data_IF_522478713265
#
_entry.id   IF_522478713265
#
_cell.length_a   1.000
_cell.length_b   1.000
_cell.length_c   1.000
_cell.angle_alpha   90.00
_cell.angle_beta   90.00
_cell.angle_gamma   90.00
#
_symmetry.space_group_name_H-M   'P 1'
#
loop_
_entity.id
_entity.type
_entity.pdbx_description
1 polymer ?
#
# COMPACT_ATOMS: atom_id res chain seq x y z
N UNK A 1 6.08 48.61 -22.64
CA UNK A 1 4.23 48.93 -21.90
C UNK A 1 3.51 48.61 -22.64
N UNK A 2 3.14 47.10 -23.26
CA UNK A 2 1.46 47.09 -22.83
C UNK A 2 1.58 45.84 -21.79
N UNK A 3 0.15 46.03 -21.34
CA UNK A 3 -0.54 44.69 -19.90
C UNK A 3 -0.40 43.59 -20.37
N UNK A 4 -0.44 43.01 -19.51
CA UNK A 4 -1.08 41.61 -19.80
C UNK A 4 -1.72 41.12 -18.53
N UNK A 5 -2.89 40.71 -19.44
CA UNK A 5 -4.29 40.86 -18.59
C UNK A 5 -4.16 39.67 -17.86
N UNK A 6 -4.81 39.90 -16.72
CA UNK A 6 -5.12 38.52 -16.06
C UNK A 6 -5.90 37.21 -16.16
N UNK A 7 -5.78 35.98 -16.68
CA UNK A 7 -6.36 35.07 -17.10
C UNK A 7 -6.65 34.38 -15.81
N UNK A 8 -8.25 34.53 -16.00
CA UNK A 8 -9.04 33.85 -14.93
C UNK A 8 -8.80 32.76 -14.49
N UNK A 9 -8.23 32.01 -13.78
CA UNK A 9 -8.38 30.87 -13.35
C UNK A 9 -9.60 30.30 -13.34
N UNK A 10 -9.85 29.45 -14.18
CA UNK A 10 -11.28 28.90 -13.95
C UNK A 10 -11.49 28.17 -12.97
N UNK A 11 -12.24 28.66 -12.22
CA UNK A 11 -12.60 27.68 -10.57
C UNK A 11 -13.85 27.06 -11.57
N UNK A 12 -13.68 25.56 -11.69
CA UNK A 12 -14.57 24.87 -11.52
C UNK A 12 -15.60 24.85 -10.20
N UNK A 13 -16.42 25.28 -10.38
CA UNK A 13 -17.79 25.48 -9.28
C UNK A 13 -18.17 24.27 -8.64
N UNK A 14 -17.74 24.05 -7.47
CA UNK A 14 -17.69 22.81 -6.72
C UNK A 14 -19.44 22.62 -7.26
N UNK A 15 -19.99 21.48 -7.90
CA UNK A 15 -21.29 21.53 -8.28
C UNK A 15 -22.18 21.49 -6.77
N UNK A 16 -23.20 22.21 -6.25
CA UNK A 16 -24.26 22.06 -5.63
C UNK A 16 -23.95 20.30 -4.29
N UNK A 17 -23.80 21.22 -3.21
CA UNK A 17 -24.14 19.38 -1.96
C UNK A 17 -25.19 19.25 -2.28
N UNK A 18 -25.59 17.90 -3.02
CA UNK A 18 -26.80 17.40 -2.97
C UNK A 18 -27.17 17.05 -1.19
N UNK A 19 -28.50 17.21 -1.36
CA UNK A 19 -28.72 16.50 0.46
C UNK A 19 -28.36 15.10 0.19
N UNK A 20 -27.37 14.52 1.76
CA UNK A 20 -26.98 13.69 1.86
C UNK A 20 -27.92 12.69 2.75
N UNK A 21 -28.53 11.56 1.82
CA UNK A 21 -29.19 10.69 2.40
C UNK A 21 -28.62 9.93 3.02
N UNK A 22 -28.97 9.62 4.27
CA UNK A 22 -28.37 9.05 5.47
C UNK A 22 -28.49 7.39 5.16
N UNK A 23 -29.33 6.86 4.67
CA UNK A 23 -29.74 5.31 3.66
C UNK A 23 -27.77 5.34 2.49
N UNK A 24 -27.59 6.34 2.08
CA UNK A 24 -26.82 6.42 0.64
C UNK A 24 -25.82 6.76 1.26
N UNK A 25 -25.18 7.40 2.50
CA UNK A 25 -24.37 6.96 2.92
C UNK A 25 -23.86 5.54 3.79
N UNK A 26 -24.40 5.18 4.14
CA UNK A 26 -24.52 3.93 4.92
C UNK A 26 -23.94 2.50 4.04
N UNK A 27 -25.00 3.00 2.87
CA UNK A 27 -24.44 2.25 2.00
C UNK A 27 -23.50 1.59 1.15
N UNK A 28 -22.95 3.41 1.26
CA UNK A 28 -21.55 3.80 0.42
C UNK A 28 -20.30 3.30 1.14
N UNK A 29 -20.71 3.46 3.03
CA UNK A 29 -19.99 2.85 3.63
C UNK A 29 -19.52 1.30 3.65
N UNK A 30 -20.90 0.76 3.44
CA UNK A 30 -20.84 -1.02 3.55
C UNK A 30 -19.84 -1.43 2.51
N UNK A 31 -20.63 -1.21 1.05
CA UNK A 31 -19.82 -1.30 0.08
C UNK A 31 -18.58 -1.31 -0.20
N UNK A 32 -18.03 0.07 0.68
CA UNK A 32 -16.67 0.09 0.35
C UNK A 32 -15.78 -0.89 1.38
N UNK A 33 -16.68 -1.63 1.79
CA UNK A 33 -15.30 -2.50 3.07
C UNK A 33 -15.18 -3.66 1.92
N UNK A 34 -15.49 -3.98 1.06
CA UNK A 34 -15.36 -4.86 0.09
C UNK A 34 -14.22 -4.64 -1.21
N UNK A 35 -12.82 -5.54 -1.43
CA UNK A 35 -11.85 -5.10 -2.21
C UNK A 35 -12.38 -4.95 -3.61
N UNK A 36 -11.65 -3.84 -4.18
CA UNK A 36 -12.21 -3.20 -5.68
C UNK A 36 -12.98 -2.68 -5.86
N UNK A 37 -14.17 -1.94 -4.74
CA UNK A 37 -14.71 -1.02 -4.40
C UNK A 37 -14.51 0.01 -3.85
N UNK A 38 -14.22 1.17 -4.81
CA UNK A 38 -13.91 2.33 -4.37
C UNK A 38 -15.12 3.25 -4.08
N UNK A 39 -14.87 4.60 -3.87
CA UNK A 39 -15.99 5.62 -3.62
C UNK A 39 -16.53 5.98 -4.73
N UNK A 40 -15.55 5.63 -6.35
CA UNK A 40 -16.54 6.21 -7.35
C UNK A 40 -17.39 4.58 -7.60
N UNK A 41 -16.72 3.69 -7.61
CA UNK A 41 -17.73 2.17 -7.81
C UNK A 41 -19.36 2.18 -6.94
N UNK A 42 -18.88 2.20 -5.76
CA UNK A 42 -19.50 2.32 -4.29
C UNK A 42 -21.05 3.28 -5.18
N UNK A 43 -20.48 4.37 -5.64
CA UNK A 43 -21.63 5.07 -6.24
C UNK A 43 -22.43 5.54 -7.19
N UNK A 44 -21.49 4.50 -8.18
CA UNK A 44 -22.03 4.27 -9.52
C UNK A 44 -22.92 2.95 -9.35
N UNK A 45 -22.58 1.65 -8.59
CA UNK A 45 -23.76 0.82 -7.46
C UNK A 45 -25.16 1.36 -6.98
N UNK A 46 -24.80 2.33 -6.12
CA UNK A 46 -26.02 2.80 -5.61
C UNK A 46 -27.12 3.54 -6.71
N UNK A 47 -26.26 4.43 -7.28
CA UNK A 47 -26.94 4.67 -8.46
C UNK A 47 -27.82 3.87 -9.89
N UNK A 48 -27.34 2.18 -9.87
CA UNK A 48 -27.95 1.51 -10.28
C UNK A 48 -28.72 0.58 -9.13
N UNK A 49 -29.19 0.74 -8.08
CA UNK A 49 -30.03 0.16 -7.60
C UNK A 49 -29.35 -0.61 -6.63
N UNK A 50 -28.21 -0.70 -6.32
CA UNK A 50 -27.65 -1.99 -5.58
C UNK A 50 -27.62 -1.04 -4.32
N UNK A 51 -27.93 -1.13 -2.76
CA UNK A 51 -28.23 -0.74 -1.57
C UNK A 51 -27.16 -1.83 -0.53
N UNK A 52 -27.13 -3.28 -0.73
CA UNK A 52 -26.78 -3.88 0.44
C UNK A 52 -25.65 -4.88 -0.48
N UNK A 53 -24.85 -5.77 0.71
CA UNK A 53 -24.21 -6.52 0.23
C UNK A 53 -24.62 -7.67 -0.63
N UNK A 54 -25.39 -7.71 -0.19
CA UNK A 54 -26.47 -9.37 -1.02
C UNK A 54 -27.01 -8.53 -2.32
N UNK A 55 -27.49 -7.56 -2.40
CA UNK A 55 -27.48 -7.33 -4.16
C UNK A 55 -26.42 -7.13 -4.98
N UNK A 56 -25.59 -7.42 -4.43
CA UNK A 56 -24.07 -7.85 -5.49
C UNK A 56 -24.45 -9.34 -5.49
N UNK A 57 -25.09 -10.49 -5.16
CA UNK A 57 -24.73 -11.40 -5.53
C UNK A 57 -25.64 -12.26 -7.02
N UNK A 58 -26.59 -11.23 -6.81
CA UNK A 58 -27.78 -11.34 -8.35
C UNK A 58 -27.03 -11.22 -9.26
N UNK A 59 -27.18 -12.12 -10.53
CA UNK A 59 -26.28 -12.37 -11.53
C UNK A 59 -25.66 -11.35 -12.53
N UNK A 60 -26.80 -10.29 -12.72
CA UNK A 60 -26.42 -9.22 -13.69
C UNK A 60 -25.27 -8.61 -12.69
N UNK A 61 -25.45 -8.26 -11.37
CA UNK A 61 -24.15 -7.23 -11.01
C UNK A 61 -23.12 -8.23 -10.37
N UNK A 62 -23.35 -9.32 -10.29
CA UNK A 62 -22.19 -10.57 -10.08
C UNK A 62 -21.20 -10.28 -11.15
N UNK A 63 -21.54 -10.75 -12.21
CA UNK A 63 -20.71 -10.74 -13.55
C UNK A 63 -19.81 -9.97 -13.92
N UNK A 64 -20.36 -8.37 -13.75
CA UNK A 64 -19.97 -6.93 -13.79
C UNK A 64 -18.72 -6.94 -12.86
N UNK A 65 -18.12 -7.15 -11.72
CA UNK A 65 -17.78 -6.82 -10.61
C UNK A 65 -16.48 -7.48 -10.94
N UNK A 66 -15.33 -6.66 -10.19
CA UNK A 66 -14.09 -6.94 -9.98
C UNK A 66 -13.86 -7.91 -9.38
N UNK A 67 -12.44 -9.03 -10.35
CA UNK A 67 -12.51 -10.46 -9.37
C UNK A 67 -12.05 -10.42 -7.89
N UNK A 68 -11.63 -9.33 -7.50
CA UNK A 68 -10.76 -8.62 -6.03
C UNK A 68 -12.67 -8.65 -5.27
N UNK A 69 -13.26 -8.50 -5.61
CA UNK A 69 -14.92 -8.42 -4.81
C UNK A 69 -15.33 -9.46 -5.43
N UNK A 70 -15.29 -9.98 -6.30
CA UNK A 70 -16.22 -11.67 -6.38
C UNK A 70 -15.75 -12.47 -5.34
N UNK A 71 -14.43 -12.21 -5.22
CA UNK A 71 -13.74 -13.66 -4.13
C UNK A 71 -13.74 -13.11 -3.28
N UNK A 72 -14.30 -11.71 -2.61
CA UNK A 72 -14.44 -11.70 -1.09
C UNK A 72 -15.71 -11.85 -0.42
N UNK A 73 -16.97 -11.71 -1.63
CA UNK A 73 -18.13 -12.07 -1.54
C UNK A 73 -18.36 -13.78 -1.23
N UNK A 74 -17.40 -14.39 -2.37
CA UNK A 74 -17.31 -16.07 -1.89
C UNK A 74 -16.63 -16.39 -1.10
N UNK A 75 -15.69 -15.83 -0.30
CA UNK A 75 -15.25 -16.21 0.90
C UNK A 75 -15.68 -15.63 2.20
N UNK A 76 -16.66 -14.46 2.15
CA UNK A 76 -17.27 -14.04 3.60
C UNK A 76 -15.89 -13.45 3.51
N UNK A 77 -14.76 -12.67 3.72
CA UNK A 77 -13.69 -12.21 4.13
C UNK A 77 -14.12 -11.64 5.57
N UNK A 78 -13.44 -11.83 6.41
CA UNK A 78 -13.50 -11.54 7.93
C UNK A 78 -12.23 -10.25 8.06
N UNK A 79 -12.66 -9.12 8.84
CA UNK A 79 -11.42 -8.69 9.64
C UNK A 79 -10.59 -9.46 10.21
N UNK A 80 -8.97 -8.91 10.02
CA UNK A 80 -7.96 -9.65 11.20
C UNK A 80 -7.71 -8.78 12.18
N UNK A 81 -8.02 -9.57 14.03
CA UNK A 81 -7.73 -8.55 14.62
C UNK A 81 -6.14 -8.85 15.32
N UNK A 82 -6.30 -8.09 16.31
CA UNK A 82 -4.03 -8.08 16.09
C UNK A 82 -4.13 -9.38 17.53
N UNK A 83 -4.89 -10.08 17.93
CA UNK A 83 -3.87 -11.44 18.30
C UNK A 83 -3.98 -12.43 17.19
N UNK A 84 -4.74 -12.73 15.99
CA UNK A 84 -4.78 -13.16 14.96
C UNK A 84 -4.03 -12.90 14.47
N UNK A 85 -3.47 -11.57 14.05
CA UNK A 85 -2.29 -11.29 13.21
C UNK A 85 -1.26 -11.77 13.89
N UNK A 86 -0.81 -11.54 15.62
CA UNK A 86 0.12 -12.06 15.95
C UNK A 86 0.03 -13.46 15.56
N UNK A 87 -0.77 -14.78 15.67
CA UNK A 87 -0.92 -15.67 15.62
C UNK A 87 -0.18 -16.53 14.09
N UNK A 88 -0.84 -15.63 13.12
CA UNK A 88 -0.66 -15.30 12.01
C UNK A 88 0.75 -14.93 11.83
N UNK A 89 1.67 -14.17 11.77
CA UNK A 89 2.77 -13.53 11.57
C UNK A 89 3.71 -14.95 12.51
N UNK A 90 3.36 -15.23 13.33
CA UNK A 90 3.96 -16.50 13.93
C UNK A 90 4.20 -17.79 12.80
N UNK A 91 2.79 -17.68 12.31
CA UNK A 91 2.65 -19.32 12.12
C UNK A 91 3.20 -19.26 10.36
N UNK A 92 3.00 -18.30 9.76
CA UNK A 92 4.11 -17.62 8.66
C UNK A 92 5.07 -17.78 8.21
N UNK A 93 5.57 -17.12 9.40
CA UNK A 93 7.15 -17.02 10.08
C UNK A 93 7.90 -18.78 9.65
N UNK A 94 7.06 -19.22 10.40
CA UNK A 94 7.76 -20.72 11.01
C UNK A 94 7.64 -21.54 9.65
N UNK A 95 6.60 -21.17 9.00
CA UNK A 95 5.96 -22.02 7.08
C UNK A 95 7.01 -21.53 5.86
N UNK A 96 8.07 -20.24 6.33
CA UNK A 96 8.87 -20.19 4.99
C UNK A 96 10.38 -20.28 5.48
N UNK A 97 10.76 -20.42 4.44
CA UNK A 97 12.39 -20.71 4.68
C UNK A 97 12.94 -19.85 5.57
N UNK A 98 14.41 -20.33 5.77
CA UNK A 98 14.86 -19.55 7.38
C UNK A 98 15.77 -18.30 6.30
N UNK A 99 15.66 -17.72 5.31
CA UNK A 99 16.36 -16.48 4.83
C UNK A 99 15.54 -15.55 4.63
N UNK A 100 13.78 -15.95 4.78
CA UNK A 100 12.78 -15.01 4.60
C UNK A 100 12.73 -14.70 6.12
N UNK A 101 12.16 -13.43 6.12
CA UNK A 101 11.89 -12.78 7.26
C UNK A 101 10.65 -12.18 7.38
N UNK A 102 9.37 -12.03 8.08
CA UNK A 102 8.07 -11.20 8.16
C UNK A 102 7.67 -10.61 8.70
N UNK A 103 7.08 -9.27 8.43
CA UNK A 103 7.11 -8.35 9.60
C UNK A 103 5.44 -8.16 8.78
N UNK A 104 4.72 -7.15 10.03
CA UNK A 104 3.30 -7.09 10.00
C UNK A 104 3.22 -5.57 9.85
N UNK A 105 2.42 -4.71 9.11
CA UNK A 105 2.52 -3.78 8.87
C UNK A 105 0.96 -3.37 9.07
N UNK A 106 0.41 -1.74 8.70
CA UNK A 106 -0.68 -1.31 8.10
C UNK A 106 -1.34 -0.67 9.29
N UNK A 107 -2.59 -1.17 9.54
CA UNK A 107 -3.75 -0.78 10.72
C UNK A 107 -3.46 -1.30 12.05
N UNK A 108 -2.87 -2.57 12.25
CA UNK A 108 -2.99 -3.22 13.54
C UNK A 108 -1.74 -2.75 14.01
N UNK A 109 -0.34 -2.24 13.16
CA UNK A 109 1.10 -1.72 13.42
C UNK A 109 0.20 -0.44 13.89
N UNK A 110 -0.56 0.45 13.32
CA UNK A 110 -0.77 1.70 13.95
C UNK A 110 -1.97 1.51 15.23
N UNK A 111 -1.70 0.51 16.02
CA UNK A 111 -2.74 0.39 16.99
C UNK A 111 -4.16 0.17 16.97
N UNK A 112 -4.35 -0.31 15.98
CA UNK A 112 -5.89 -0.91 15.73
C UNK A 112 -6.17 -1.94 16.22
N UNK A 113 -7.61 -2.46 16.75
CA UNK A 113 -7.99 -3.69 17.22
C UNK A 113 -7.87 -4.98 15.88
N UNK A 114 -8.37 -3.70 14.72
CA UNK A 114 -8.83 -5.29 13.73
C UNK A 114 -8.15 -4.48 12.36
N UNK A 115 -7.62 -4.96 11.45
CA UNK A 115 -7.93 -4.58 9.59
C UNK A 115 -8.70 -5.20 8.88
N UNK A 116 -8.99 -4.75 7.56
CA UNK A 116 -9.66 -5.20 6.90
C UNK A 116 -8.89 -6.23 5.27
N UNK A 117 -7.46 -5.45 5.70
CA UNK A 117 -6.32 -5.77 4.91
C UNK A 117 -5.30 -5.88 5.26
N UNK A 118 -4.71 -7.25 5.75
CA UNK A 118 -3.29 -7.30 6.48
C UNK A 118 -2.21 -7.16 5.60
N UNK A 119 -1.44 -6.13 6.12
CA UNK A 119 0.09 -6.06 4.71
C UNK A 119 0.83 -7.05 5.39
N UNK A 120 1.39 -8.16 5.31
CA UNK A 120 2.64 -8.83 5.26
C UNK A 120 3.82 -8.19 4.90
N UNK A 121 4.90 -8.28 4.91
CA UNK A 121 6.10 -7.15 4.27
C UNK A 121 7.22 -8.76 4.56
N UNK A 122 7.43 -9.27 3.10
CA UNK A 122 8.31 -10.16 3.38
C UNK A 122 10.07 -9.45 2.92
N UNK A 123 10.82 -9.86 3.73
CA UNK A 123 12.47 -9.79 3.13
C UNK A 123 13.30 -10.70 2.78
N UNK A 124 14.13 -10.88 1.92
CA UNK A 124 14.86 -12.05 1.58
C UNK A 124 16.25 -10.69 0.89
N UNK A 125 17.16 -11.69 1.81
CA UNK A 125 18.40 -11.28 1.21
C UNK A 125 18.84 -10.87 -0.12
N UNK A 126 18.58 -11.87 -1.30
CA UNK A 126 18.53 -11.79 -2.62
C UNK A 126 17.44 -11.18 -3.34
N UNK A 127 16.28 -10.75 -2.75
CA UNK A 127 15.73 -9.70 -3.43
C UNK A 127 16.37 -8.66 -4.07
N UNK A 128 16.17 -8.10 -5.17
CA UNK A 128 16.55 -7.13 -5.97
C UNK A 128 16.77 -5.38 -4.98
N UNK A 129 18.05 -5.25 -4.82
CA UNK A 129 18.32 -3.91 -4.26
C UNK A 129 17.49 -2.75 -4.86
N UNK A 130 16.86 -2.07 -4.43
CA UNK A 130 15.82 -1.19 -5.03
C UNK A 130 16.64 0.23 -5.83
N UNK A 131 16.11 0.13 -7.13
CA UNK A 131 17.11 1.10 -8.20
C UNK A 131 15.60 2.44 -7.97
N UNK A 132 16.59 3.44 -8.60
CA UNK A 132 15.72 4.98 -8.37
C UNK A 132 14.64 4.74 -9.29
N UNK A 133 13.86 5.66 -8.98
CA UNK A 133 12.18 5.40 -10.16
C UNK A 133 12.82 6.52 -11.29
N UNK A 134 12.46 5.57 -12.48
CA UNK A 134 12.42 6.53 -13.83
C UNK A 134 11.98 7.61 -14.21
N UNK A 135 10.78 7.70 -13.87
CA UNK A 135 9.98 8.34 -14.52
C UNK A 135 9.56 9.78 -13.43
N UNK A 136 10.30 9.84 -12.27
CA UNK A 136 9.48 10.80 -11.43
C UNK A 136 10.22 12.64 -11.52
N UNK A 137 10.80 12.27 -11.58
CA UNK A 137 11.48 13.60 -12.19
C UNK A 137 12.51 14.07 -13.96
N UNK A 138 12.00 13.34 -14.44
CA UNK A 138 12.39 13.65 -16.01
C UNK A 138 13.87 13.33 -16.00
N UNK A 139 14.45 12.86 -14.85
CA UNK A 139 15.93 12.38 -14.76
C UNK A 139 16.19 11.11 -15.50
N UNK A 140 17.41 11.38 -16.51
CA UNK A 140 17.44 10.39 -17.02
C UNK A 140 18.37 9.31 -16.88
N UNK A 141 18.09 8.14 -16.04
CA UNK A 141 19.27 6.91 -15.26
C UNK A 141 20.21 7.38 -16.15
N UNK A 142 21.48 6.78 -15.06
CA UNK A 142 22.98 6.51 -15.64
C UNK A 142 22.00 5.08 -16.20
N UNK A 143 23.41 5.39 -18.01
CA UNK A 143 22.99 3.86 -18.55
C UNK A 143 23.35 2.72 -17.42
N UNK A 144 22.91 1.96 -16.62
CA UNK A 144 23.27 0.49 -16.31
C UNK A 144 23.17 -0.51 -17.29
N UNK A 145 24.43 -0.91 -16.75
CA UNK A 145 24.85 -2.05 -18.18
C UNK A 145 23.54 -3.38 -18.37
N UNK A 146 22.55 -3.23 -19.04
CA UNK A 146 21.28 -4.04 -19.33
C UNK A 146 21.08 -5.32 -17.74
N UNK A 147 20.21 -4.76 -17.05
CA UNK A 147 19.53 -5.55 -16.13
C UNK A 147 18.76 -6.77 -17.35
N UNK A 148 19.11 -7.95 -17.55
CA UNK A 148 18.65 -8.85 -18.22
C UNK A 148 18.13 -10.17 -17.24
N UNK A 149 18.10 -10.22 -15.93
CA UNK A 149 18.80 -11.54 -15.50
C UNK A 149 17.57 -11.48 -13.89
N UNK A 150 17.41 -10.02 -13.74
CA UNK A 150 16.49 -9.71 -11.93
C UNK A 150 15.43 -10.03 -12.14
N UNK A 151 14.58 -9.82 -13.24
CA UNK A 151 13.08 -10.49 -13.15
C UNK A 151 12.65 -11.78 -13.09
N UNK A 152 13.61 -12.61 -13.18
CA UNK A 152 13.10 -14.18 -13.41
C UNK A 152 13.39 -14.35 -11.88
N UNK A 153 14.54 -13.89 -11.02
CA UNK A 153 14.91 -14.06 -9.65
C UNK A 153 13.95 -13.71 -8.60
N UNK A 154 13.03 -12.55 -9.09
CA UNK A 154 11.93 -11.55 -7.97
C UNK A 154 10.60 -12.90 -8.19
N UNK A 155 10.25 -13.18 -9.14
CA UNK A 155 9.22 -13.96 -9.26
C UNK A 155 9.20 -15.72 -8.21
N UNK A 156 10.68 -16.38 -8.50
CA UNK A 156 11.17 -17.05 -7.71
C UNK A 156 11.12 -17.20 -6.12
N UNK A 157 11.57 -15.68 -6.08
CA UNK A 157 11.47 -15.96 -4.39
C UNK A 157 10.13 -15.57 -3.86
N UNK A 158 9.21 -14.73 -4.62
CA UNK A 158 7.91 -14.93 -4.20
C UNK A 158 7.27 -15.71 -4.31
N UNK A 159 7.08 -16.63 -5.70
CA UNK A 159 6.90 -17.84 -5.67
C UNK A 159 7.43 -19.03 -4.98
N UNK A 160 8.20 -19.25 -4.34
CA UNK A 160 8.47 -19.78 -3.52
C UNK A 160 7.98 -19.98 -2.20
N UNK A 161 7.82 -18.41 -1.64
CA UNK A 161 6.94 -18.22 -0.35
C UNK A 161 6.05 -18.16 -0.69
N UNK A 162 5.31 -18.09 -1.60
CA UNK A 162 3.78 -18.42 -1.54
C UNK A 162 3.57 -19.89 -1.69
N UNK A 163 4.37 -20.87 -2.22
CA UNK A 163 4.15 -22.65 -2.48
C UNK A 163 4.35 -22.98 -1.21
N UNK A 164 5.26 -22.17 -0.25
CA UNK A 164 5.68 -22.71 1.46
C UNK A 164 4.38 -22.32 1.99
N UNK A 165 3.55 -21.25 1.86
CA UNK A 165 2.75 -21.07 2.87
C UNK A 165 1.40 -21.66 2.15
N UNK A 166 1.30 -22.00 0.94
CA UNK A 166 -0.07 -22.61 0.49
C UNK A 166 0.01 -24.03 1.07
N UNK A 167 1.49 -24.71 0.80
CA UNK A 167 1.42 -26.17 1.37
C UNK A 167 1.31 -25.74 2.93
N UNK A 168 1.32 -24.78 3.76
CA UNK A 168 0.98 -25.15 5.39
C UNK A 168 -0.36 -24.60 5.32
N UNK A 169 -1.55 -24.53 4.29
CA UNK A 169 -2.67 -24.60 4.36
C UNK A 169 -2.66 -22.91 4.38
N UNK A 170 -1.93 -22.17 4.61
CA UNK A 170 -2.28 -20.81 5.12
C UNK A 170 -3.28 -19.74 3.86
N UNK A 171 -2.62 -20.30 2.64
CA UNK A 171 -3.27 -19.33 1.69
C UNK A 171 -4.62 -20.20 1.03
N UNK A 172 -5.84 -19.50 0.34
CA UNK A 172 -6.74 -19.95 0.01
C UNK A 172 -7.08 -19.42 -1.65
N UNK A 173 -6.71 -18.51 -2.08
CA UNK A 173 -7.64 -17.87 -3.12
C UNK A 173 -6.53 -16.48 -3.43
N UNK A 174 -5.82 -16.35 -4.86
CA UNK A 174 -5.50 -15.25 -5.22
C UNK A 174 -6.22 -14.47 -6.02
N UNK A 175 -6.53 -12.83 -5.23
CA UNK A 175 -6.95 -12.01 -5.63
C UNK A 175 -5.82 -11.37 -7.05
N UNK A 176 -4.92 -10.82 -6.77
CA UNK A 176 -4.08 -10.48 -7.65
C UNK A 176 -2.69 -10.88 -7.57
N UNK A 177 -1.40 -10.95 -8.10
CA UNK A 177 -0.16 -11.47 -8.41
C UNK A 177 0.77 -10.65 -9.04
N UNK A 178 1.77 -10.38 -8.86
CA UNK A 178 2.80 -9.60 -9.51
C UNK A 178 3.94 -9.91 -9.19
N UNK A 179 5.32 -9.82 -9.58
CA UNK A 179 6.71 -10.43 -9.27
C UNK A 179 7.38 -10.16 -7.44
N UNK A 180 6.34 -8.68 -6.96
CA UNK A 180 6.69 -8.57 -5.77
C UNK A 180 5.80 -8.03 -4.99
N UNK A 181 4.18 -8.65 -5.39
CA UNK A 181 3.17 -8.33 -4.38
C UNK A 181 2.02 -9.68 -4.56
N UNK A 182 1.25 -10.05 -3.97
CA UNK A 182 0.70 -11.16 -3.89
C UNK A 182 -0.92 -10.17 -3.15
N UNK A 183 -1.93 -10.37 -3.36
CA UNK A 183 -2.75 -10.20 -2.81
C UNK A 183 -4.18 -11.35 -2.90
N UNK A 184 -4.25 -11.77 -1.59
CA UNK A 184 -5.29 -12.75 -1.73
C UNK A 184 -5.78 -13.07 -0.62
N UNK A 185 -6.82 -14.62 -0.12
CA UNK A 185 -7.37 -14.87 0.84
C UNK A 185 -6.61 -16.37 1.48
N UNK A 186 -6.19 -15.34 2.54
CA UNK A 186 -5.50 -16.61 3.67
C UNK A 186 -6.79 -16.84 4.41
N UNK A 187 -6.22 -18.13 5.66
CA UNK A 187 -6.77 -19.08 6.14
C UNK A 187 -6.34 -18.63 7.86
N UNK A 188 -7.17 -18.51 8.88
CA UNK A 188 -6.64 -18.24 10.21
C UNK A 188 -6.16 -19.93 10.34
N UNK A 189 -4.74 -19.59 10.83
CA UNK A 189 -3.82 -21.20 11.65
C UNK A 189 -4.75 -21.83 12.15
N UNK A 190 -4.80 -23.27 12.36
CA UNK A 190 -5.32 -24.18 13.53
C UNK A 190 -6.94 -24.08 13.72
N UNK A 191 -7.76 -23.09 12.27
CA UNK A 191 -8.90 -23.45 12.71
C UNK A 191 -9.57 -24.44 11.21
N UNK A 192 -9.95 -25.55 11.58
CA UNK A 192 -10.09 -26.08 10.33
C UNK A 192 -11.09 -26.62 10.17
N UNK A 193 -12.82 -26.68 11.29
CA UNK A 193 -13.73 -26.47 11.37
C UNK A 193 -14.77 -25.73 10.51
N UNK A 194 -14.07 -24.29 11.24
CA UNK A 194 -15.18 -23.05 10.45
C UNK A 194 -13.76 -22.02 10.40
N UNK A 195 -13.34 -22.37 9.16
CA UNK A 195 -11.81 -21.30 8.79
C UNK A 195 -12.55 -20.09 8.89
N UNK A 196 -11.68 -18.99 9.74
CA UNK A 196 -11.91 -17.66 8.91
C UNK A 196 -11.25 -17.08 8.09
N UNK A 197 -11.68 -16.41 6.77
CA UNK A 197 -10.86 -16.10 5.86
C UNK A 197 -10.77 -14.61 6.22
N UNK A 198 -9.56 -14.38 5.71
CA UNK A 198 -9.07 -12.81 5.94
C UNK A 198 -8.22 -12.49 4.52
N UNK A 199 -8.30 -11.28 4.61
CA UNK A 199 -8.19 -10.57 3.35
C UNK A 199 -6.13 -10.04 3.49
N UNK A 200 -5.51 -10.49 3.03
CA UNK A 200 -3.76 -10.42 3.10
C UNK A 200 -3.35 -10.06 1.80
N UNK A 201 -2.21 -9.07 2.21
CA UNK A 201 -1.20 -9.05 0.97
C UNK A 201 0.06 -9.23 1.33
N UNK A 202 1.02 -9.97 0.49
CA UNK A 202 2.44 -10.43 0.93
C UNK A 202 3.17 -9.28 0.03
N UNK A 203 3.89 -8.69 0.20
CA UNK A 203 5.44 -8.03 -0.15
C UNK A 203 6.50 -8.07 -0.25
N UNK A 204 7.02 -8.44 -0.95
CA UNK A 204 8.51 -9.10 -1.58
C UNK A 204 9.35 -7.74 -1.33
N UNK A 205 10.58 -7.36 -0.27
CA UNK A 205 11.37 -6.48 -0.62
C UNK A 205 12.83 -7.06 -0.16
N UNK A 206 14.10 -6.14 -0.55
CA UNK A 206 15.44 -6.35 -0.12
C UNK A 206 15.20 -5.55 1.20
N UNK A 207 16.39 -6.50 1.95
CA UNK A 207 16.13 -5.79 3.25
C UNK A 207 16.87 -4.20 3.14
N UNK A 208 17.71 -3.55 2.52
CA UNK A 208 18.45 -2.45 2.17
C UNK A 208 16.85 -1.23 2.18
N UNK A 209 15.67 -2.01 1.39
CA UNK A 209 14.19 -0.95 1.49
C UNK A 209 13.56 -0.84 2.74
N UNK A 210 13.61 -1.98 3.90
CA UNK A 210 13.33 -1.80 5.15
C UNK A 210 12.78 -0.96 5.55
N UNK A 211 13.05 0.30 6.27
CA UNK A 211 12.58 1.53 7.06
C UNK A 211 11.58 1.83 5.88
N UNK A 212 11.77 2.23 4.44
CA UNK A 212 10.66 2.82 3.97
C UNK A 212 9.39 2.03 3.46
N UNK A 213 9.68 0.62 3.33
CA UNK A 213 8.68 -0.47 3.52
C UNK A 213 7.79 -0.13 4.31
N UNK A 214 8.75 -0.30 5.70
CA UNK A 214 7.77 -0.52 6.70
C UNK A 214 7.12 1.19 6.68
N UNK A 215 7.98 2.30 6.85
CA UNK A 215 6.64 3.41 6.87
C UNK A 215 5.89 3.35 5.82
N UNK A 216 6.04 3.27 4.60
CA UNK A 216 5.31 3.11 3.56
C UNK A 216 3.69 2.15 3.86
N UNK A 217 3.70 1.16 4.04
CA UNK A 217 3.18 -0.05 4.32
C UNK A 217 2.10 -0.23 5.91
N UNK A 218 2.89 0.55 6.72
CA UNK A 218 2.38 1.46 7.98
C UNK A 218 1.31 2.22 7.88
N UNK A 219 1.53 3.53 6.87
CA UNK A 219 0.74 4.44 6.67
C UNK A 219 0.26 5.11 7.46
N UNK A 220 -0.57 6.05 7.83
CA UNK A 220 -1.28 6.29 6.78
C UNK A 220 -1.11 7.46 5.83
N UNK A 221 -2.60 7.38 4.78
CA UNK A 221 -1.61 8.13 3.71
C UNK A 221 -1.38 9.87 4.11
N UNK A 222 -2.09 9.77 5.10
CA UNK A 222 -1.68 11.29 5.35
C UNK A 222 -0.44 11.71 6.22
N UNK A 223 -0.29 10.89 6.45
CA UNK A 223 1.17 10.53 7.28
C UNK A 223 2.57 10.66 6.00
N UNK A 224 2.20 9.69 5.31
CA UNK A 224 3.05 9.28 4.24
C UNK A 224 2.53 10.91 3.07
N UNK A 225 2.00 11.32 2.78
CA UNK A 225 1.94 12.81 2.10
C UNK A 225 2.49 13.92 3.42
N UNK A 226 2.53 13.81 4.15
CA UNK A 226 3.54 14.43 5.13
C UNK A 226 4.82 14.29 5.28
N UNK A 227 5.28 12.88 5.23
CA UNK A 227 6.65 12.70 5.02
C UNK A 227 7.24 12.79 3.51
N UNK A 228 6.62 12.79 2.64
CA UNK A 228 6.63 13.29 1.01
C UNK A 228 6.86 14.63 1.33
N UNK A 229 6.20 15.21 1.65
CA UNK A 229 6.20 16.71 2.11
C UNK A 229 7.49 17.49 2.22
N UNK A 230 8.09 16.30 3.32
CA UNK A 230 9.43 17.04 4.39
C UNK A 230 10.94 16.19 3.16
N UNK A 231 10.52 15.38 2.23
CA UNK A 231 11.70 14.80 1.38
C UNK A 231 11.75 15.41 -0.09
N UNK A 232 10.79 16.11 -0.13
CA UNK A 232 10.64 17.29 -1.35
C UNK A 232 11.77 18.68 -1.03
N UNK A 233 11.60 19.08 0.08
CA UNK A 233 11.73 20.21 0.73
C UNK A 233 13.31 19.97 1.33
N UNK A 234 13.76 18.62 1.64
CA UNK A 234 15.47 18.32 1.27
C UNK A 234 15.87 17.95 0.27
N UNK A 235 15.18 18.23 -0.99
CA UNK A 235 16.02 17.87 -1.93
C UNK A 235 15.50 16.01 -2.63
N UNK A 236 14.87 15.59 -1.28
CA UNK A 236 14.87 14.03 -1.54
C UNK A 236 13.86 13.56 -2.39
N UNK A 237 13.16 12.30 -2.54
CA UNK A 237 12.27 11.56 -3.12
C UNK A 237 11.86 10.25 -2.00
N UNK A 238 11.11 10.01 -1.83
CA UNK A 238 10.69 9.09 -0.89
C UNK A 238 9.54 8.03 -1.32
N UNK A 239 9.43 6.74 -1.48
CA UNK A 239 8.86 5.87 -1.50
C UNK A 239 9.26 4.26 -0.86
N UNK A 240 8.13 3.52 -1.59
CA UNK A 240 8.50 1.63 -0.67
C UNK A 240 9.62 1.41 -0.86
N UNK A 241 10.39 1.53 -1.81
CA UNK A 241 11.78 1.09 -1.79
C UNK A 241 12.63 2.21 -1.17
N UNK A 242 12.68 2.53 -1.30
CA UNK A 242 13.81 3.74 -0.98
C UNK A 242 13.75 5.06 -0.36
N UNK A 243 14.88 5.78 -0.26
CA UNK A 243 15.48 7.12 0.02
C UNK A 243 16.53 7.68 -0.82
N UNK A 244 15.87 8.41 -1.90
CA UNK A 244 16.81 8.75 -3.07
C UNK A 244 17.23 10.34 -2.93
N UNK A 245 18.71 10.99 -2.46
CA UNK A 245 18.97 12.26 -2.60
C UNK A 245 19.05 12.59 -4.11
N UNK A 246 18.32 14.04 -4.51
CA UNK A 246 18.76 14.70 -5.70
C UNK A 246 19.81 15.45 -5.48
N UNK A 247 21.19 14.80 -6.34
CA UNK A 247 22.58 15.13 -6.46
C UNK A 247 22.07 15.83 -7.67
N UNK A 248 23.43 17.31 -7.77
CA UNK A 248 23.93 17.46 -9.38
C UNK A 248 24.90 17.09 -9.09
N UNK A 249 25.00 16.33 -11.09
CA UNK A 249 26.03 15.84 -11.51
C UNK A 249 27.08 17.25 -12.06
N UNK A 250 28.18 16.91 -12.34
CA UNK A 250 29.89 17.71 -12.91
C UNK A 250 29.03 17.91 -13.51
N UNK A 251 29.52 19.76 -14.14
CA UNK A 251 29.21 20.57 -15.45
C UNK A 251 29.86 19.61 -16.45
N UNK A 252 30.43 18.40 -16.45
CA UNK A 252 31.53 18.12 -18.06
C UNK A 252 30.42 17.35 -18.88
N UNK A 253 29.02 16.73 -18.06
CA UNK A 253 28.75 16.12 -19.31
C UNK A 253 27.18 16.79 -19.91
N UNK A 254 26.86 16.72 -20.79
CA UNK A 254 25.60 17.46 -21.15
C UNK A 254 24.77 16.44 -21.34
N UNK A 255 23.17 16.80 -20.41
CA UNK A 255 22.03 16.23 -20.78
C UNK A 255 21.43 16.15 -19.66
N UNK A 256 21.71 15.80 -18.63
CA UNK A 256 20.98 16.25 -16.71
C UNK A 256 21.83 16.41 -15.69
N UNK A 257 21.77 17.50 -15.48
CA UNK A 257 22.17 18.29 -14.39
C UNK A 257 21.98 17.43 -13.07
N UNK A 258 21.02 16.73 -13.07
CA UNK A 258 21.11 16.16 -11.90
C UNK A 258 20.31 14.52 -11.29
N UNK A 259 20.75 13.99 -10.55
CA UNK A 259 20.76 12.33 -10.31
C UNK A 259 20.39 12.21 -9.33
N UNK A 260 19.53 11.12 -9.00
CA UNK A 260 19.56 10.11 -7.64
C UNK A 260 20.27 9.26 -7.34
N UNK A 261 20.53 9.67 -5.71
CA UNK A 261 21.46 8.54 -5.56
C UNK A 261 20.81 8.23 -4.29
N UNK A 262 20.82 6.84 -3.78
CA UNK A 262 20.28 6.10 -3.08
C UNK A 262 20.73 6.92 -1.21
N UNK A 263 19.90 7.01 -0.65
CA UNK A 263 20.51 7.29 1.02
C UNK A 263 20.24 5.96 1.75
N UNK A 264 21.29 5.75 2.37
CA UNK A 264 21.68 4.65 2.95
C UNK A 264 20.93 5.17 4.41
N UNK A 265 19.71 3.91 5.05
CA UNK A 265 18.96 4.11 6.10
C UNK A 265 18.74 3.02 6.67
N UNK A 266 19.17 2.59 7.94
CA UNK A 266 18.69 1.66 8.87
C UNK A 266 17.68 1.01 9.39
N UNK A 267 17.11 2.45 9.90
CA UNK A 267 15.42 2.44 11.13
C UNK A 267 15.30 3.25 10.25
N UNK A 268 13.62 3.42 11.17
CA UNK A 268 12.61 4.72 10.56
C UNK A 268 12.92 5.87 11.30
N UNK A 269 13.58 5.69 12.38
CA UNK A 269 13.96 6.96 13.45
C UNK A 269 15.23 7.55 12.38
N UNK A 270 16.24 7.20 11.72
CA UNK A 270 17.06 7.43 11.01
C UNK A 270 16.35 7.82 9.63
N UNK A 271 15.50 7.21 9.14
CA UNK A 271 14.86 7.99 8.22
C UNK A 271 13.87 9.02 8.10
N UNK A 272 13.65 9.05 9.59
CA UNK A 272 12.51 10.31 9.93
C UNK A 272 13.63 11.43 10.24
N UNK A 273 14.76 11.69 10.72
CA UNK A 273 16.02 12.34 11.07
C UNK A 273 16.36 12.82 9.50
N UNK A 274 16.84 12.11 8.66
CA UNK A 274 17.19 12.81 7.14
C UNK A 274 16.31 12.83 6.22
N UNK A 275 14.77 12.86 6.91
CA UNK A 275 13.81 13.84 6.16
C UNK A 275 13.53 15.08 7.18
N UNK A 276 14.24 15.12 7.80
CA UNK A 276 14.57 16.59 8.67
C UNK A 276 13.32 16.83 9.61
N UNK A 277 12.64 15.97 9.96
CA UNK A 277 11.78 15.95 11.45
C UNK A 277 12.19 15.82 12.68
N UNK A 278 11.72 16.52 13.58
CA UNK A 278 12.71 17.28 14.63
C UNK A 278 12.49 15.89 15.82
N UNK A 279 11.58 14.84 15.93
CA UNK A 279 11.42 13.99 16.40
C UNK A 279 10.55 12.98 15.73
N UNK A 280 10.80 11.58 15.65
CA UNK A 280 10.46 9.96 15.61
C UNK A 280 8.71 10.25 15.77
N UNK A 281 8.45 10.01 14.88
CA UNK A 281 6.70 9.60 14.81
C UNK A 281 6.41 8.03 15.50
N UNK A 282 6.14 7.16 16.42
CA UNK A 282 5.87 6.32 16.86
C UNK A 282 4.75 5.55 16.51
N UNK A 283 4.68 4.50 14.72
CA UNK A 283 3.26 4.02 14.60
C UNK A 283 2.06 4.31 14.84
N UNK A 284 1.80 3.87 16.57
CA UNK A 284 0.21 4.46 17.19
C UNK A 284 0.20 5.86 16.39
N UNK A 285 0.98 6.85 16.93
CA UNK A 285 0.83 8.25 16.12
C UNK A 285 0.25 8.73 14.88
N UNK A 286 0.53 8.10 13.95
CA UNK A 286 0.70 7.99 12.63
C UNK A 286 -0.79 8.09 11.92
N UNK A 287 -1.84 8.07 12.71
CA UNK A 287 -3.39 7.71 12.20
C UNK A 287 -3.74 9.45 11.68
N UNK A 288 -2.58 10.36 10.72
CA UNK A 288 -3.16 11.88 10.63
C UNK A 288 -3.95 11.82 9.87
N UNK A 289 -5.06 10.92 9.15
CA UNK A 289 -6.31 11.23 8.73
C UNK A 289 -7.41 11.37 10.14
N UNK A 290 -7.72 10.92 10.97
CA UNK A 290 -7.96 10.86 12.52
C UNK A 290 -8.25 11.95 12.49
N UNK A 291 -6.80 13.01 12.93
CA UNK A 291 -6.32 13.96 13.61
C UNK A 291 -7.23 15.48 12.60
N UNK A 292 -6.87 15.26 11.26
CA UNK A 292 -7.58 16.39 10.57
C UNK A 292 -8.88 16.60 10.55
N UNK A 293 -9.34 15.44 10.31
CA UNK A 293 -11.02 14.81 10.96
C UNK A 293 -11.94 16.06 11.82
N UNK A 294 -11.13 15.56 13.05
CA UNK A 294 -11.82 16.41 14.33
C UNK A 294 -11.56 17.64 14.29
N UNK A 295 -10.15 18.48 13.37
CA UNK A 295 -10.44 20.17 12.84
C UNK A 295 -11.56 20.48 12.08
N UNK A 296 -12.00 20.16 11.31
CA UNK A 296 -13.15 20.36 10.45
C UNK A 296 -14.64 20.52 11.11
N UNK A 297 -14.90 20.06 12.55
CA UNK A 297 -15.95 19.79 13.09
C UNK A 297 -15.92 21.24 14.24
N UNK A 298 -15.03 22.30 14.08
CA UNK A 298 -15.02 23.84 14.69
C UNK A 298 -15.83 24.45 14.03
#
# INVERSE_FOLDING_TARGET
MPGISPKTRNVRKRSSVQPHDPQTEVALKELQTLPGIGPVRARALIKAGVRTLNDLKSEAVFSELPNATKVALNFKLSPMYKWDARVALSSYSSALPPKYTLELAGEIRRGQDSSILSPFLIFHPDAPVPSPPTNHLGLRPKPQRRASKTGNLTNDLLDTALRHLKGHQHLSETIRQSNTHWEGVALSPGERLAPRYWHVSLRLYNPASYPTAMIYHTGDDKFLNHLAAHAQRNRMYLDEWGLWAIRKGDMASPGSTEFLEMVSVKTEEELMVKLGLEAYVPPEKRNFGNILMKRGKK
#
